data_IF_714334496100
#
_entry.id   IF_714334496100
#
_cell.length_a   1.000
_cell.length_b   1.000
_cell.length_c   1.000
_cell.angle_alpha   90.00
_cell.angle_beta   90.00
_cell.angle_gamma   90.00
#
_symmetry.space_group_name_H-M   'P 1'
#
loop_
_entity.id
_entity.type
_entity.pdbx_description
1 polymer ?
#
# COMPACT_ATOMS: atom_id res chain seq x y z
N UNK A 1 -5.68 -1.59 -31.88
CA UNK A 1 -5.76 -1.99 -30.92
C UNK A 1 -6.25 -0.91 -29.77
N UNK A 2 -7.67 -0.95 -29.76
CA UNK A 2 -8.42 0.02 -28.32
C UNK A 2 -7.93 -0.97 -27.24
N UNK A 3 -6.94 0.11 -26.52
CA UNK A 3 -7.03 -0.06 -25.18
C UNK A 3 -7.93 0.68 -24.42
N UNK A 4 -9.02 -0.29 -23.50
CA UNK A 4 -9.68 -0.04 -22.57
C UNK A 4 -10.77 -0.72 -22.11
N UNK A 5 -10.00 -1.58 -21.13
CA UNK A 5 -11.21 -2.61 -20.36
C UNK A 5 -10.05 -3.05 -19.04
N UNK A 6 -10.17 -2.19 -18.44
CA UNK A 6 -9.61 -2.10 -17.23
C UNK A 6 -10.58 -1.20 -16.13
N UNK A 7 -11.85 -2.01 -16.50
CA UNK A 7 -13.44 -1.80 -15.78
C UNK A 7 -13.58 -1.55 -14.16
N UNK A 8 -12.49 -2.50 -13.56
CA UNK A 8 -12.26 -2.73 -12.66
C UNK A 8 -10.79 -2.03 -11.80
N UNK A 9 -10.49 -1.11 -12.60
CA UNK A 9 -9.29 -0.08 -12.39
C UNK A 9 -9.57 0.15 -11.09
N UNK A 10 -8.65 0.34 -9.96
CA UNK A 10 -8.79 0.52 -8.57
C UNK A 10 -9.69 2.39 -8.17
N UNK A 11 -8.56 2.92 -9.45
CA UNK A 11 -9.07 4.57 -9.56
C UNK A 11 -10.10 4.74 -9.88
N UNK A 12 -10.69 3.96 -10.84
CA UNK A 12 -11.95 4.13 -11.33
C UNK A 12 -13.07 4.52 -10.14
N UNK A 13 -13.81 5.86 -10.14
CA UNK A 13 -14.78 6.24 -9.28
C UNK A 13 -15.92 5.48 -8.92
N UNK A 14 -16.34 4.25 -9.68
CA UNK A 14 -16.90 3.13 -8.59
C UNK A 14 -16.45 1.99 -8.42
N UNK A 15 -14.94 1.84 -8.69
CA UNK A 15 -14.27 0.94 -7.55
C UNK A 15 -14.30 0.89 -6.20
N UNK A 16 -14.18 2.95 -5.86
CA UNK A 16 -14.18 2.77 -4.53
C UNK A 16 -13.92 3.71 -4.22
N UNK A 17 -14.67 3.94 -2.87
CA UNK A 17 -14.80 5.55 -2.25
C UNK A 17 -13.49 6.54 -2.13
N UNK A 18 -13.45 7.59 -2.13
CA UNK A 18 -12.97 8.49 -2.03
C UNK A 18 -11.66 8.37 -1.14
N UNK A 19 -12.35 7.77 -0.06
CA UNK A 19 -11.65 7.53 1.62
C UNK A 19 -10.79 6.24 1.50
N UNK A 20 -11.75 5.34 0.72
CA UNK A 20 -11.19 3.80 0.25
C UNK A 20 -9.88 3.87 -0.38
N UNK A 21 -9.77 4.96 -1.63
CA UNK A 21 -8.96 5.02 -2.51
C UNK A 21 -8.06 6.25 -1.91
N UNK A 22 -8.28 7.00 -1.18
CA UNK A 22 -7.03 7.57 -0.04
C UNK A 22 -6.60 6.45 0.53
N UNK A 23 -6.82 5.72 1.63
CA UNK A 23 -6.30 4.51 1.96
C UNK A 23 -5.23 3.63 1.26
N UNK A 24 -6.03 3.24 -0.22
CA UNK A 24 -5.15 2.40 -1.01
C UNK A 24 -4.13 3.26 -1.38
N UNK A 25 -4.01 4.30 -1.99
CA UNK A 25 -2.36 5.30 -2.06
C UNK A 25 -1.98 5.46 -1.43
N UNK A 26 -1.84 5.06 0.10
CA UNK A 26 -0.67 5.13 0.86
C UNK A 26 -0.10 3.96 1.40
N UNK A 27 -0.30 2.49 0.98
CA UNK A 27 0.17 1.32 0.53
C UNK A 27 1.44 1.46 0.07
N UNK A 28 2.71 0.80 0.37
CA UNK A 28 4.16 1.04 -0.27
C UNK A 28 3.96 -1.05 0.47
N UNK A 29 4.86 -0.94 -0.66
CA UNK A 29 5.42 -2.77 -0.46
C UNK A 29 6.02 -3.34 1.22
N UNK A 30 6.99 -2.02 1.40
CA UNK A 30 7.20 -1.82 2.79
C UNK A 30 6.10 -1.93 3.85
N UNK A 31 4.62 -1.95 3.30
CA UNK A 31 3.93 -1.89 4.54
C UNK A 31 3.14 -3.44 4.14
N UNK A 32 3.34 -3.99 2.67
CA UNK A 32 2.93 -5.01 3.03
C UNK A 32 3.93 -6.12 3.62
N UNK A 33 4.52 -5.94 3.20
CA UNK A 33 5.98 -6.56 4.35
C UNK A 33 5.69 -6.83 5.47
N UNK A 34 5.68 -5.46 6.05
CA UNK A 34 5.58 -5.62 7.53
C UNK A 34 4.42 -6.18 8.21
N UNK A 35 2.81 -6.18 7.33
CA UNK A 35 1.83 -6.71 7.67
C UNK A 35 1.78 -8.30 7.52
N UNK A 36 2.60 -8.68 6.78
CA UNK A 36 2.38 -10.21 6.63
C UNK A 36 3.74 -11.15 6.50
N UNK A 37 4.91 -10.58 6.58
CA UNK A 37 5.83 -11.12 7.06
C UNK A 37 6.42 -11.31 8.56
N UNK A 38 6.73 -12.99 8.45
CA UNK A 38 6.44 -13.67 9.90
C UNK A 38 7.73 -13.33 10.83
N UNK A 39 8.63 -12.76 10.96
CA UNK A 39 9.93 -11.90 11.52
C UNK A 39 10.69 -10.84 10.70
N UNK A 40 9.91 -10.11 9.74
CA UNK A 40 10.25 -8.87 9.41
C UNK A 40 10.22 -7.76 10.53
N UNK A 41 11.05 -7.17 10.98
CA UNK A 41 11.02 -5.74 11.96
C UNK A 41 11.55 -4.95 11.30
N UNK A 42 12.50 -4.56 10.35
CA UNK A 42 13.50 -3.40 10.30
C UNK A 42 13.24 -3.96 8.56
N UNK A 43 12.65 -2.37 7.90
CA UNK A 43 12.57 -2.31 6.05
C UNK A 43 13.20 -1.35 5.74
N UNK A 44 13.82 -0.48 4.72
CA UNK A 44 13.71 0.36 4.39
C UNK A 44 12.01 1.37 4.04
N UNK A 45 12.05 2.64 3.77
CA UNK A 45 11.06 3.35 3.51
C UNK A 45 10.62 2.42 2.02
N UNK A 46 11.38 2.89 1.18
CA UNK A 46 11.56 2.50 -0.14
C UNK A 46 12.05 0.87 -1.05
N UNK A 47 10.87 0.15 -0.44
CA UNK A 47 11.75 -1.25 -0.89
C UNK A 47 12.34 -1.67 -2.53
N UNK A 48 12.31 -0.87 -3.02
CA UNK A 48 12.86 -1.04 -4.83
C UNK A 48 13.92 -0.25 -5.22
N UNK A 49 14.22 0.89 -3.83
CA UNK A 49 15.49 1.65 -4.18
C UNK A 49 16.82 0.54 -3.42
N UNK A 50 17.57 0.28 -4.42
CA UNK A 50 19.00 -0.42 -4.23
C UNK A 50 19.75 0.37 -3.71
N UNK A 51 20.54 0.10 -3.01
CA UNK A 51 21.88 0.70 -2.24
C UNK A 51 21.50 1.38 -0.60
N UNK A 52 22.01 2.39 -0.34
CA UNK A 52 22.21 2.62 1.09
C UNK A 52 21.29 3.07 1.66
N UNK A 53 20.39 2.37 2.07
CA UNK A 53 18.92 3.02 2.91
C UNK A 53 19.10 2.68 4.53
N UNK A 54 18.71 3.74 5.34
CA UNK A 54 18.21 2.97 7.10
C UNK A 54 17.21 2.46 7.05
N UNK A 55 17.10 1.31 7.79
CA UNK A 55 16.13 0.53 7.89
C UNK A 55 15.66 1.28 8.93
N UNK A 56 14.21 0.96 9.21
CA UNK A 56 13.33 1.73 9.91
C UNK A 56 12.45 0.56 10.72
N UNK A 57 11.94 0.56 11.81
CA UNK A 57 10.84 0.01 12.71
C UNK A 57 9.67 -0.15 11.60
N UNK A 58 9.49 -1.58 11.23
CA UNK A 58 7.87 -1.60 11.58
C UNK A 58 6.93 -1.01 12.21
N UNK A 59 7.00 -0.61 12.96
CA UNK A 59 5.88 0.03 13.48
C UNK A 59 5.86 1.84 13.35
N UNK A 60 7.11 2.09 12.46
CA UNK A 60 6.94 3.26 11.81
C UNK A 60 6.40 3.81 10.44
N UNK A 61 6.05 2.40 9.74
CA UNK A 61 5.88 2.32 8.54
C UNK A 61 4.07 1.76 8.87
N UNK A 62 3.34 3.02 8.14
CA UNK A 62 1.95 2.60 8.10
C UNK A 62 1.17 1.53 7.11
N UNK A 63 0.27 0.70 7.92
CA UNK A 63 -0.47 -0.17 7.10
C UNK A 63 -1.56 0.23 6.60
N UNK A 64 -2.36 -0.53 6.01
CA UNK A 64 -3.73 -0.21 5.30
C UNK A 64 -4.91 0.26 6.43
N UNK A 65 -5.14 1.46 6.19
CA UNK A 65 -6.21 1.83 7.15
C UNK A 65 -7.44 1.06 6.43
N UNK A 66 -8.10 0.34 7.41
CA UNK A 66 -9.11 -0.70 6.97
C UNK A 66 -10.71 0.48 7.28
N UNK A 67 -10.57 1.44 8.31
CA UNK A 67 -11.54 1.88 8.68
C UNK A 67 -12.67 2.43 7.50
N UNK A 68 -12.49 3.09 6.32
CA UNK A 68 -13.20 3.05 4.91
C UNK A 68 -13.77 2.31 4.76
N UNK A 69 -13.77 0.97 5.29
CA UNK A 69 -15.23 0.18 4.88
C UNK A 69 -15.61 -0.47 5.84
N UNK A 70 -15.86 -0.14 6.64
CA UNK A 70 -16.50 -0.40 7.87
C UNK A 70 -17.66 -0.05 7.73
N UNK A 71 -18.93 -1.02 8.04
CA UNK A 71 -20.31 -0.85 7.56
C UNK A 71 -21.60 -0.03 8.64
#
# INVERSE_FOLDING_TARGET
>A
MNESNFRFYFENREQFTVEQTTALRRITFSSVLCATGDDIRLLPRHSFIVGNQSLIPCELIPVLDLEPWRE
#
